data_IF_355953958281
#
_entry.id   IF_355953958281
#
_cell.length_a   1.000
_cell.length_b   1.000
_cell.length_c   1.000
_cell.angle_alpha   90.00
_cell.angle_beta   90.00
_cell.angle_gamma   90.00
#
_symmetry.space_group_name_H-M   'P 1'
#
loop_
_entity.id
_entity.type
_entity.pdbx_description
1 polymer ?
#
# COMPACT_ATOMS: atom_id res chain seq x y z
N UNK A 1 -53.38 15.02 32.42
CA UNK A 1 -52.91 15.08 32.07
C UNK A 1 -52.22 14.79 31.81
N UNK A 2 -51.85 15.23 31.70
CA UNK A 2 -50.68 14.74 31.01
C UNK A 2 -50.17 14.41 30.32
N UNK A 3 -49.54 14.65 30.18
CA UNK A 3 -48.93 14.01 29.88
C UNK A 3 -48.00 13.56 29.72
N UNK A 4 -48.29 13.69 29.05
CA UNK A 4 -47.03 13.15 28.70
C UNK A 4 -46.36 12.84 28.35
N UNK A 5 -45.72 13.55 27.93
CA UNK A 5 -44.86 12.99 27.79
C UNK A 5 -43.66 12.69 27.36
N UNK A 6 -43.56 12.79 27.08
CA UNK A 6 -42.84 12.88 27.09
C UNK A 6 -41.74 12.41 26.69
N UNK A 7 -41.77 12.09 26.15
CA UNK A 7 -40.76 12.13 25.50
C UNK A 7 -39.94 11.72 24.95
N UNK A 8 -39.74 11.73 25.27
CA UNK A 8 -39.22 11.55 24.42
C UNK A 8 -38.43 11.40 24.12
N UNK A 9 -37.83 11.40 23.34
CA UNK A 9 -37.17 11.27 23.33
C UNK A 9 -36.26 11.03 23.37
N UNK A 10 -35.48 11.29 23.02
CA UNK A 10 -34.87 11.18 22.92
C UNK A 10 -34.48 10.48 22.17
N UNK A 11 -34.17 10.37 22.79
CA UNK A 11 -32.61 10.39 22.21
C UNK A 11 -32.60 10.22 21.45
N UNK A 12 -31.96 9.83 21.67
CA UNK A 12 -31.38 9.84 21.10
C UNK A 12 -30.25 9.72 20.80
N UNK A 13 -30.36 9.94 19.88
CA UNK A 13 -30.01 9.84 19.98
C UNK A 13 -28.86 9.66 19.46
N UNK A 14 -28.90 9.22 19.34
CA UNK A 14 -27.66 9.51 19.39
C UNK A 14 -26.92 9.06 19.11
N UNK A 15 -27.00 9.40 19.13
CA UNK A 15 -26.19 8.63 18.59
C UNK A 15 -25.87 8.33 17.87
N UNK A 16 -25.64 8.58 17.28
CA UNK A 16 -24.97 8.29 17.15
C UNK A 16 -23.97 8.73 16.62
N UNK A 17 -23.52 8.80 16.81
CA UNK A 17 -23.08 8.52 16.51
C UNK A 17 -21.98 8.39 16.08
N UNK A 18 -21.83 8.38 16.38
CA UNK A 18 -21.22 7.74 15.90
C UNK A 18 -20.68 7.62 15.23
N UNK A 19 -20.24 7.23 15.26
CA UNK A 19 -20.11 6.42 14.91
C UNK A 19 -19.21 6.99 13.36
N UNK A 20 -18.91 8.08 12.81
CA UNK A 20 -18.89 8.53 12.06
C UNK A 20 -17.45 8.25 12.50
N UNK A 21 -17.02 7.44 12.99
CA UNK A 21 -15.25 7.19 12.80
C UNK A 21 -14.93 6.01 12.07
N UNK A 22 -14.89 6.45 10.57
CA UNK A 22 -14.43 6.21 9.91
C UNK A 22 -12.94 6.20 10.08
N UNK A 23 -12.55 5.13 10.36
CA UNK A 23 -11.12 5.14 9.96
C UNK A 23 -10.63 4.59 9.00
N UNK A 24 -9.63 5.36 8.07
CA UNK A 24 -9.42 4.13 7.12
C UNK A 24 -8.32 3.20 7.30
N UNK A 25 -8.67 2.02 7.10
CA UNK A 25 -8.01 0.74 7.48
C UNK A 25 -7.18 0.46 6.68
N UNK A 26 -6.03 -0.46 6.35
CA UNK A 26 -5.25 -1.11 6.12
C UNK A 26 -5.97 -0.90 4.57
N UNK A 27 -7.08 -1.68 4.39
CA UNK A 27 -7.38 -2.30 3.09
C UNK A 27 -7.70 -1.08 1.92
N UNK A 28 -7.84 0.40 2.96
CA UNK A 28 -8.22 1.35 1.72
C UNK A 28 -7.09 1.80 1.19
N UNK A 29 -5.82 1.20 1.48
CA UNK A 29 -4.85 1.92 0.01
C UNK A 29 -4.55 0.60 -0.49
N UNK A 30 -3.70 1.29 -1.93
CA UNK A 30 -3.55 -0.09 -3.02
C UNK A 30 -1.98 0.38 -3.15
N UNK A 31 -0.89 -0.33 -3.42
CA UNK A 31 0.66 -0.43 -4.13
C UNK A 31 0.34 -0.36 -6.20
N UNK A 32 0.64 -0.35 -6.26
CA UNK A 32 0.66 -0.25 -7.72
C UNK A 32 2.17 -0.07 -8.44
N UNK A 33 2.60 -0.96 -9.45
CA UNK A 33 3.94 -1.05 -10.09
C UNK A 33 3.24 0.26 -10.98
N UNK A 34 4.44 1.36 -11.15
CA UNK A 34 4.87 2.31 -12.03
C UNK A 34 4.75 1.99 -13.33
N UNK A 35 5.63 1.19 -13.44
CA UNK A 35 5.71 0.39 -14.74
C UNK A 35 6.04 -1.16 -14.38
N UNK A 36 4.91 -2.14 -14.91
CA UNK A 36 5.06 -3.47 -14.32
C UNK A 36 6.19 -4.26 -15.50
N UNK A 37 6.29 -3.99 -16.35
CA UNK A 37 7.51 -4.44 -17.00
C UNK A 37 8.64 -3.56 -16.66
N UNK A 38 9.97 -4.16 -16.81
CA UNK A 38 11.21 -3.88 -16.66
C UNK A 38 12.04 -4.70 -17.22
N UNK A 39 13.45 -4.22 -17.64
CA UNK A 39 14.44 -5.29 -18.49
C UNK A 39 14.88 -5.69 -17.55
N UNK A 40 16.14 -6.80 -16.99
CA UNK A 40 16.52 -7.28 -16.49
C UNK A 40 17.58 -6.57 -16.64
N UNK A 41 18.63 -6.83 -15.35
CA UNK A 41 19.61 -6.18 -15.04
C UNK A 41 20.41 -6.38 -13.48
N UNK A 42 21.48 -6.03 -13.30
CA UNK A 42 22.39 -6.14 -12.11
C UNK A 42 21.57 -5.11 -11.11
N UNK A 43 21.48 -3.68 -11.91
CA UNK A 43 20.81 -2.72 -11.67
C UNK A 43 19.39 -2.02 -12.21
N UNK A 44 18.20 -2.14 -11.66
CA UNK A 44 17.62 -1.96 -12.32
C UNK A 44 16.76 -1.55 -10.82
N UNK A 45 15.62 0.12 -10.96
CA UNK A 45 14.85 0.60 -10.59
C UNK A 45 13.67 0.28 -10.51
N UNK A 46 12.79 -0.22 -9.18
CA UNK A 46 11.48 -0.63 -9.46
C UNK A 46 10.72 0.28 -9.01
N UNK A 47 9.73 0.90 -9.31
CA UNK A 47 9.10 2.00 -8.72
C UNK A 47 7.33 1.37 -8.37
N UNK A 48 7.15 1.76 -7.24
CA UNK A 48 5.21 1.62 -6.98
C UNK A 48 4.68 2.84 -6.21
N UNK A 49 3.44 2.86 -6.39
CA UNK A 49 2.74 3.86 -6.30
C UNK A 49 1.69 3.78 -5.37
N UNK A 50 1.93 4.69 -4.23
CA UNK A 50 1.10 4.21 -3.16
C UNK A 50 -0.19 5.62 -3.15
N UNK A 51 -1.19 4.59 -3.07
CA UNK A 51 -2.38 5.32 -3.22
C UNK A 51 -4.03 5.14 -2.57
N UNK A 52 -4.31 6.11 -1.88
CA UNK A 52 -6.15 5.61 -1.39
C UNK A 52 -6.87 4.84 -2.34
N UNK A 53 -7.73 4.23 -2.22
CA UNK A 53 -8.01 2.98 -3.31
C UNK A 53 -9.46 4.34 -3.98
N UNK A 54 -10.32 4.52 -3.12
CA UNK A 54 -11.30 5.63 -2.87
C UNK A 54 -11.33 6.40 -3.67
N UNK A 55 -9.94 7.37 -3.40
CA UNK A 55 -9.68 8.71 -3.91
C UNK A 55 -8.65 9.04 -4.64
N UNK A 56 -7.83 7.92 -5.20
CA UNK A 56 -6.85 7.67 -5.89
C UNK A 56 -5.49 8.59 -5.56
N UNK A 57 -5.72 9.23 -4.30
CA UNK A 57 -4.80 10.46 -4.08
C UNK A 57 -3.35 9.52 -3.78
N UNK A 58 -2.44 9.95 -3.86
CA UNK A 58 -1.08 9.64 -3.43
C UNK A 58 -0.54 9.91 -2.21
N UNK A 59 0.11 8.66 -1.59
CA UNK A 59 0.37 9.35 0.01
C UNK A 59 1.74 9.46 -0.19
N UNK A 60 2.21 10.42 0.49
CA UNK A 60 3.68 10.91 -0.54
C UNK A 60 4.44 10.72 0.66
N UNK A 61 3.94 10.41 2.41
CA UNK A 61 4.72 10.63 3.30
C UNK A 61 4.89 9.03 4.35
N UNK A 62 4.80 8.27 3.48
CA UNK A 62 4.52 6.86 3.99
C UNK A 62 6.03 6.30 4.38
N UNK A 63 6.00 5.89 5.74
CA UNK A 63 7.52 5.49 5.72
C UNK A 63 7.52 3.67 5.58
N UNK A 64 8.59 3.06 4.50
CA UNK A 64 8.22 2.31 4.18
C UNK A 64 9.71 1.36 5.01
N UNK A 65 8.39 0.41 6.11
CA UNK A 65 9.07 -0.42 6.89
C UNK A 65 9.66 -2.05 6.79
N UNK A 66 9.46 -2.65 5.47
CA UNK A 66 9.64 -3.41 4.88
C UNK A 66 9.35 -4.10 3.69
N UNK A 67 10.76 -4.62 2.93
CA UNK A 67 10.97 -5.04 1.52
C UNK A 67 11.10 -6.07 1.26
N UNK A 68 10.49 -7.35 0.18
CA UNK A 68 11.15 -8.20 0.02
C UNK A 68 10.89 -8.55 -1.86
N UNK A 69 11.94 -8.60 -2.22
CA UNK A 69 11.79 -9.39 -3.79
C UNK A 69 11.99 -10.55 -3.84
N UNK A 70 11.19 -11.19 -4.74
CA UNK A 70 11.61 -12.95 -4.84
C UNK A 70 10.96 -12.78 -6.54
N UNK A 71 10.96 -14.51 -6.68
CA UNK A 71 10.40 -15.01 -7.97
C UNK A 71 9.48 -16.07 -7.67
N UNK A 72 8.64 -15.82 -6.42
CA UNK A 72 7.61 -16.27 -5.99
C UNK A 72 6.66 -16.60 -7.17
N UNK A 73 6.27 -16.36 -7.68
CA UNK A 73 5.25 -16.25 -8.75
C UNK A 73 5.90 -17.11 -9.91
N UNK A 74 7.07 -17.06 -10.20
CA UNK A 74 7.44 -18.23 -11.02
C UNK A 74 7.97 -19.73 -10.09
N UNK A 75 7.14 -19.89 -9.19
CA UNK A 75 7.36 -20.74 -7.96
C UNK A 75 9.06 -21.13 -7.76
N UNK A 76 9.72 -20.20 -7.49
CA UNK A 76 11.04 -20.06 -6.89
C UNK A 76 11.34 -19.04 -5.66
N UNK A 77 10.96 -19.23 -4.90
CA UNK A 77 10.62 -17.67 -4.39
C UNK A 77 12.14 -17.75 -2.64
N UNK A 78 12.89 -18.83 -3.38
CA UNK A 78 14.19 -18.51 -3.06
C UNK A 78 14.94 -17.83 -3.45
N UNK A 79 14.50 -17.41 -4.68
CA UNK A 79 15.48 -16.19 -5.69
C UNK A 79 15.33 -15.18 -4.98
N UNK A 80 15.24 -14.64 -4.24
CA UNK A 80 15.27 -12.82 -3.77
C UNK A 80 16.54 -12.30 -4.24
N UNK A 81 16.40 -11.17 -4.15
CA UNK A 81 17.53 -9.93 -4.57
C UNK A 81 17.48 -8.54 -3.35
N UNK A 82 18.32 -8.30 -3.48
CA UNK A 82 18.35 -7.18 -2.29
C UNK A 82 17.73 -5.86 -2.84
N UNK A 83 17.19 -5.14 -2.16
CA UNK A 83 16.35 -3.91 -2.26
C UNK A 83 17.36 -2.52 -1.51
N UNK A 84 16.83 -1.26 -2.42
CA UNK A 84 18.32 -0.40 -2.07
C UNK A 84 16.97 0.90 -2.39
N UNK A 85 16.61 1.13 -0.96
CA UNK A 85 15.55 2.70 -1.36
C UNK A 85 16.24 3.24 -2.10
N UNK A 86 15.68 4.20 -3.16
CA UNK A 86 16.52 5.54 -3.79
C UNK A 86 15.18 6.62 -3.96
N UNK A 87 15.93 7.69 -4.07
CA UNK A 87 14.98 8.58 -4.22
C UNK A 87 14.15 8.67 -5.37
N UNK A 88 12.85 9.23 -5.18
CA UNK A 88 11.91 9.50 -5.95
C UNK A 88 11.25 10.64 -6.04
N UNK A 89 11.05 11.33 -7.21
CA UNK A 89 11.02 12.99 -7.07
C UNK A 89 9.42 12.90 -7.46
N UNK A 90 8.36 12.16 -7.64
CA UNK A 90 7.02 12.16 -7.67
C UNK A 90 6.44 11.40 -6.64
N UNK A 91 5.64 12.72 -5.75
CA UNK A 91 4.53 12.27 -4.28
C UNK A 91 4.28 11.03 -4.76
N UNK A 92 4.20 9.73 -3.29
CA UNK A 92 3.12 8.81 -3.55
C UNK A 92 4.17 7.54 -3.93
N UNK A 93 5.49 7.71 -4.88
CA UNK A 93 6.04 6.73 -5.87
C UNK A 93 6.97 6.55 -4.88
N UNK A 94 7.39 5.28 -4.63
CA UNK A 94 8.53 4.70 -3.83
C UNK A 94 9.77 3.88 -4.65
N UNK A 95 10.82 4.23 -4.47
CA UNK A 95 11.69 3.40 -5.49
C UNK A 95 12.79 2.77 -4.93
N UNK A 96 12.84 1.85 -5.84
CA UNK A 96 14.37 0.87 -5.04
C UNK A 96 15.22 0.20 -6.05
N UNK A 97 16.77 0.31 -5.88
CA UNK A 97 17.24 -0.77 -7.26
C UNK A 97 17.52 -2.21 -6.48
N UNK A 98 17.56 -3.09 -7.60
CA UNK A 98 17.84 -4.14 -7.26
C UNK A 98 18.38 -4.61 -8.19
N UNK A 99 18.69 -6.70 -7.95
CA UNK A 99 19.15 -6.64 -9.22
C UNK A 99 18.19 -7.84 -9.45
N UNK A 100 17.49 -7.95 -10.75
CA UNK A 100 16.56 -8.69 -11.39
C UNK A 100 17.52 -9.14 -12.28
N UNK A 101 18.30 -10.68 -12.36
CA UNK A 101 19.29 -10.57 -13.42
C UNK A 101 18.79 -11.81 -13.87
N UNK A 102 17.31 -12.60 -13.64
CA UNK A 102 16.29 -13.41 -14.00
C UNK A 102 15.14 -13.04 -15.35
N UNK A 103 14.76 -13.54 -16.28
CA UNK A 103 13.66 -13.07 -16.85
C UNK A 103 12.57 -13.93 -16.00
N UNK A 104 11.39 -13.06 -15.92
CA UNK A 104 10.37 -13.55 -15.03
C UNK A 104 9.95 -12.55 -14.27
N UNK A 105 9.06 -13.24 -13.72
CA UNK A 105 8.07 -12.77 -12.98
C UNK A 105 8.20 -12.56 -11.22
N UNK A 106 8.80 -11.35 -10.70
CA UNK A 106 9.23 -11.06 -9.29
C UNK A 106 8.36 -9.92 -8.60
N UNK A 107 7.87 -10.82 -7.22
CA UNK A 107 6.90 -10.39 -6.47
C UNK A 107 8.04 -9.12 -5.63
N UNK A 108 7.33 -7.86 -5.64
CA UNK A 108 7.68 -7.36 -4.67
C UNK A 108 6.65 -7.11 -3.24
N UNK A 109 6.96 -7.45 -1.90
CA UNK A 109 6.04 -7.61 -0.51
C UNK A 109 6.79 -6.60 -0.18
N UNK A 110 5.70 -5.68 0.40
CA UNK A 110 6.05 -4.32 0.77
C UNK A 110 4.88 -3.61 2.08
N UNK A 111 5.40 -3.07 3.06
CA UNK A 111 4.99 -2.62 4.31
C UNK A 111 5.27 -1.68 3.71
N UNK A 112 3.82 -0.63 4.70
CA UNK A 112 4.45 0.88 5.16
C UNK A 112 3.27 1.39 6.22
N UNK A 113 4.19 2.20 6.88
CA UNK A 113 3.57 2.76 7.79
C UNK A 113 2.99 4.41 7.34
N UNK A 114 1.91 4.40 7.21
CA UNK A 114 0.80 5.33 6.90
C UNK A 114 1.00 6.68 8.22
N UNK A 115 0.68 7.38 7.75
CA UNK A 115 1.02 8.86 8.77
C UNK A 115 -0.51 9.23 9.68
N UNK A 116 -1.22 8.61 10.54
CA UNK A 116 -2.49 9.02 11.29
C UNK A 116 -2.96 7.55 10.93
N UNK A 117 -2.66 6.17 10.72
CA UNK A 117 -3.19 4.90 10.26
C UNK A 117 -2.68 3.95 11.97
N UNK A 118 -3.49 3.28 12.37
CA UNK A 118 -3.19 2.29 13.08
C UNK A 118 -2.16 1.33 13.02
N UNK A 119 -2.89 0.73 11.45
CA UNK A 119 -2.47 -0.65 10.98
C UNK A 119 -0.93 -0.11 9.63
N UNK A 120 -0.54 -1.39 9.99
CA UNK A 120 0.49 -1.40 8.89
C UNK A 120 0.05 -1.49 7.42
N UNK A 121 0.51 -1.20 6.28
CA UNK A 121 -0.28 -0.62 4.88
C UNK A 121 0.91 -1.96 4.15
N UNK A 122 0.06 -3.43 3.91
CA UNK A 122 1.10 -4.13 3.09
C UNK A 122 0.50 -4.38 1.91
N UNK A 123 1.42 -4.89 0.66
CA UNK A 123 0.79 -4.77 -0.86
C UNK A 123 1.98 -5.34 -1.33
N UNK A 124 1.66 -6.33 -2.40
CA UNK A 124 2.05 -6.95 -3.16
C UNK A 124 1.96 -6.69 -4.56
N UNK A 125 2.90 -6.06 -5.50
CA UNK A 125 3.41 -5.87 -6.07
C UNK A 125 3.73 -6.81 -7.81
N UNK A 126 3.83 -7.33 -8.83
CA UNK A 126 4.04 -8.34 -9.37
C UNK A 126 5.37 -7.14 -10.43
N UNK A 127 6.52 -7.33 -10.78
CA UNK A 127 7.31 -7.11 -11.85
C UNK A 127 7.59 -8.10 -13.01
N UNK A 128 7.63 -7.50 -14.11
CA UNK A 128 7.81 -8.87 -15.14
C UNK A 128 9.31 -8.05 -15.74
N UNK A 129 10.15 -9.17 -15.76
CA UNK A 129 11.68 -8.86 -15.79
C UNK A 129 11.81 -9.50 -17.10
N UNK A 130 11.74 -8.55 -18.48
CA UNK A 130 11.95 -9.22 -20.09
C UNK A 130 13.68 -9.22 -20.12
N UNK A 131 13.81 -9.53 -21.15
CA UNK A 131 15.57 -9.23 -21.69
C UNK A 131 15.76 -7.88 -22.15
#
# INVERSE_FOLDING_TARGET
MNRKLLFAGIIFAGAVNLTGHAFAGANDYVFEPVKAEVKKGDVVVVSVRLKHKATAKPVADAVIVQTRIDMSPDAMGEMASPLTAVPSNEPGVYSFKTDLSMTGRWLLSIAAKVQGEPETVVGKVTFQATR
#
